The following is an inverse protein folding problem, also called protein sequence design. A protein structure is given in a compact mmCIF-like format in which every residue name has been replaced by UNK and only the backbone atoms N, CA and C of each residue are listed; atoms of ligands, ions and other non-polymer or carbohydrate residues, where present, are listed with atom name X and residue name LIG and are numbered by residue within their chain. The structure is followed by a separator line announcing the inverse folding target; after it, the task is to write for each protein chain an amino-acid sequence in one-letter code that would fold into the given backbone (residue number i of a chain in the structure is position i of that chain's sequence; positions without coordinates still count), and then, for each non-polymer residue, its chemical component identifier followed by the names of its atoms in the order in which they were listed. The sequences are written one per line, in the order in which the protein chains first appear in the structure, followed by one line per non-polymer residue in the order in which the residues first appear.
data_IF_166302533207
#
_entry.id   IF_166302533207
#
_cell.length_a   1.000
_cell.length_b   1.000
_cell.length_c   1.000
_cell.angle_alpha   90.00
_cell.angle_beta   90.00
_cell.angle_gamma   90.00
#
_symmetry.space_group_name_H-M   'P 1'
#
loop_
_entity.id
_entity.type
_entity.pdbx_description
1 polymer ?
#
# COMPACT_ATOMS: atom_id res chain seq x y z
N UNK A 1 26.76 21.83 -4.27
CA UNK A 1 26.96 23.15 -4.45
C UNK A 1 27.93 23.53 -3.10
N UNK A 2 29.05 24.31 -3.13
CA UNK A 2 29.80 24.63 -2.14
C UNK A 2 30.92 26.13 -1.93
N UNK A 3 31.37 26.85 -1.52
CA UNK A 3 32.42 27.36 -1.54
C UNK A 3 33.88 26.51 -0.46
N UNK A 4 35.10 27.52 -1.15
CA UNK A 4 35.89 27.00 -0.61
C UNK A 4 36.68 27.87 -0.58
N UNK A 5 37.91 28.13 0.32
CA UNK A 5 39.21 28.98 0.77
C UNK A 5 40.05 29.61 -0.36
N UNK A 6 40.04 27.97 -1.03
CA UNK A 6 41.45 27.62 -1.83
C UNK A 6 40.80 26.40 -2.33
N UNK A 7 41.24 26.16 -4.32
CA UNK A 7 41.32 25.52 -5.05
C UNK A 7 42.57 24.78 -5.88
N UNK A 8 42.90 23.76 -5.51
CA UNK A 8 44.31 22.86 -6.53
C UNK A 8 43.66 22.49 -7.38
N UNK A 9 43.94 22.79 -8.65
CA UNK A 9 43.83 21.65 -9.95
C UNK A 9 44.97 20.79 -10.26
N UNK A 10 44.94 19.63 -9.67
CA UNK A 10 46.34 18.68 -9.73
C UNK A 10 46.24 18.10 -11.41
N UNK A 11 45.31 17.57 -11.85
CA UNK A 11 45.10 17.34 -13.20
C UNK A 11 43.54 17.58 -13.50
N UNK A 12 42.99 16.81 -14.50
CA UNK A 12 41.86 17.58 -15.24
C UNK A 12 41.05 16.26 -14.50
N UNK A 13 41.32 15.50 -13.58
CA UNK A 13 40.63 14.32 -12.56
C UNK A 13 40.33 14.69 -11.59
N UNK A 14 41.60 15.27 -10.87
CA UNK A 14 41.53 15.89 -9.79
C UNK A 14 41.71 17.29 -8.97
N UNK A 15 40.95 17.07 -8.39
CA UNK A 15 40.78 18.45 -7.46
C UNK A 15 41.11 18.40 -5.97
N UNK A 16 41.70 19.73 -5.29
CA UNK A 16 41.75 19.54 -4.21
C UNK A 16 41.34 20.90 -3.04
N UNK A 17 40.56 20.92 -2.49
CA UNK A 17 39.51 22.38 -2.10
C UNK A 17 39.92 21.96 -0.72
N UNK A 18 39.94 23.08 -0.13
CA UNK A 18 41.02 23.82 1.36
C UNK A 18 39.50 24.38 2.01
N UNK A 19 39.19 24.15 3.24
CA UNK A 19 38.25 24.71 4.19
C UNK A 19 37.04 24.89 3.14
N UNK A 20 36.12 23.78 2.80
CA UNK A 20 35.58 23.86 1.79
C UNK A 20 34.44 23.52 2.84
N UNK A 21 32.75 24.02 2.40
CA UNK A 21 32.17 24.00 2.70
C UNK A 21 30.84 23.63 1.34
N UNK A 22 30.51 22.35 1.54
CA UNK A 22 29.39 21.61 0.59
C UNK A 22 27.81 20.82 1.23
N UNK A 23 26.84 21.27 0.69
CA UNK A 23 25.65 21.36 0.15
C UNK A 23 24.75 20.63 -0.81
N UNK A 24 24.16 20.42 -0.72
CA UNK A 24 22.80 19.55 -1.91
C UNK A 24 21.45 20.29 -1.67
N UNK A 25 21.39 21.20 -0.39
CA UNK A 25 20.10 22.66 -0.50
C UNK A 25 20.98 23.32 -1.62
N UNK A 26 20.11 23.81 -2.69
CA UNK A 26 20.28 24.70 -3.39
C UNK A 26 20.07 26.29 -3.16
N UNK A 27 20.53 27.09 -3.21
CA UNK A 27 20.63 28.65 -2.88
C UNK A 27 18.78 29.23 -2.88
N UNK A 28 18.45 29.99 -2.85
CA UNK A 28 16.93 30.54 -3.29
C UNK A 28 17.14 31.06 -3.85
N UNK A 29 15.96 30.95 -5.30
CA UNK A 29 16.42 31.53 -6.47
C UNK A 29 16.46 33.05 -6.65
N UNK A 30 15.60 33.52 -5.28
CA UNK A 30 15.34 34.94 -4.90
C UNK A 30 16.35 35.73 -4.27
N UNK A 31 17.05 34.77 -3.66
CA UNK A 31 18.26 35.77 -2.59
C UNK A 31 19.59 33.99 -2.92
N UNK A 32 20.34 34.52 -4.86
CA UNK A 32 21.18 33.80 -4.30
C UNK A 32 22.28 34.26 -3.86
N UNK A 33 22.67 35.26 -3.17
CA UNK A 33 23.87 35.63 -2.80
C UNK A 33 23.53 35.49 -0.57
N UNK A 34 22.73 34.91 -0.72
CA UNK A 34 22.13 34.91 0.69
C UNK A 34 22.30 33.35 0.85
N UNK A 35 22.90 32.25 0.20
CA UNK A 35 23.25 30.60 0.63
C UNK A 35 23.54 30.47 1.57
N UNK A 36 22.83 29.91 2.93
CA UNK A 36 22.85 29.54 4.07
C UNK A 36 21.83 27.88 3.70
N UNK A 37 22.50 27.04 3.72
CA UNK A 37 21.16 25.76 3.61
C UNK A 37 21.38 25.27 5.31
N UNK A 38 20.36 24.70 5.44
CA UNK A 38 20.33 24.06 6.57
C UNK A 38 20.83 23.00 7.08
N UNK A 39 21.87 22.55 6.26
CA UNK A 39 22.80 21.64 6.70
C UNK A 39 23.81 21.59 5.77
N UNK A 40 24.86 21.55 6.14
CA UNK A 40 26.51 21.42 5.19
C UNK A 40 27.03 20.81 5.84
N UNK A 41 28.42 20.10 5.11
CA UNK A 41 29.71 19.52 5.95
C UNK A 41 30.41 20.07 5.47
N UNK A 42 31.58 21.01 6.54
CA UNK A 42 32.74 21.66 6.05
C UNK A 42 33.70 20.59 6.61
N UNK A 43 34.68 20.92 5.74
CA UNK A 43 36.04 20.05 5.57
C UNK A 43 37.00 20.63 5.20
N UNK A 44 38.43 20.37 6.30
CA UNK A 44 39.70 21.20 5.87
C UNK A 44 39.92 21.32 4.74
N UNK A 45 40.21 19.63 4.19
CA UNK A 45 40.37 19.15 3.13
C UNK A 45 39.43 18.78 2.13
N UNK A 46 38.72 18.75 0.85
CA UNK A 46 37.96 18.16 0.04
C UNK A 46 39.18 17.45 -1.20
N UNK A 47 39.23 16.24 -1.63
CA UNK A 47 39.77 15.73 -2.62
C UNK A 47 38.33 15.19 -3.21
N UNK A 48 38.61 16.19 -4.84
CA UNK A 48 38.05 15.61 -5.64
C UNK A 48 38.07 14.53 -6.75
N UNK A 49 37.53 13.65 -6.81
CA UNK A 49 38.06 12.30 -7.92
C UNK A 49 36.82 12.48 -9.43
N UNK A 50 37.19 12.97 -10.62
CA UNK A 50 36.22 13.10 -11.49
C UNK A 50 36.25 11.63 -12.29
N UNK A 51 36.91 11.23 -11.89
CA UNK A 51 37.30 9.64 -12.83
C UNK A 51 36.58 8.47 -12.14
N UNK A 52 36.43 8.40 -10.77
CA UNK A 52 36.08 7.61 -9.76
C UNK A 52 34.80 8.18 -8.88
N UNK A 53 34.03 9.25 -9.99
CA UNK A 53 33.19 9.72 -9.33
C UNK A 53 32.86 10.14 -8.05
N UNK A 54 34.08 10.64 -6.93
CA UNK A 54 34.05 10.70 -5.52
C UNK A 54 34.92 11.71 -4.93
N UNK A 55 34.07 12.41 -4.08
CA UNK A 55 34.82 13.40 -3.25
C UNK A 55 35.05 12.69 -1.65
N UNK A 56 36.24 12.93 -1.20
CA UNK A 56 36.57 12.60 0.22
C UNK A 56 37.44 13.68 0.74
N UNK A 57 36.37 13.29 1.67
CA UNK A 57 36.89 14.69 2.74
C UNK A 57 37.07 13.94 4.08
N UNK A 58 38.46 15.03 4.10
CA UNK A 58 39.31 14.65 5.47
C UNK A 58 38.99 15.74 6.61
N UNK A 59 39.03 15.68 7.46
CA UNK A 59 38.55 16.22 9.16
C UNK A 59 37.21 16.83 8.89
N UNK A 60 36.46 15.81 8.60
CA UNK A 60 34.40 17.32 8.01
C UNK A 60 34.33 17.32 9.28
N UNK A 61 33.49 18.31 9.23
CA UNK A 61 32.00 18.57 10.25
C UNK A 61 30.67 18.66 9.99
N UNK A 62 29.87 17.93 10.09
CA UNK A 62 28.32 17.64 9.74
C UNK A 62 27.78 19.53 10.56
N UNK A 63 27.33 20.34 10.21
CA UNK A 63 26.23 21.46 10.19
C UNK A 63 25.07 21.01 10.32
N UNK A 64 23.96 21.83 11.17
CA UNK A 64 22.70 21.42 10.87
C UNK A 64 22.11 22.43 11.96
N UNK A 65 21.26 23.57 10.76
CA UNK A 65 21.43 24.39 11.44
C UNK A 65 21.87 25.75 11.94
N UNK A 66 23.27 25.43 11.53
CA UNK A 66 24.88 26.45 11.76
C UNK A 66 25.30 25.38 13.04
N UNK A 67 24.96 24.83 13.44
CA UNK A 67 25.25 23.34 14.74
C UNK A 67 26.12 22.86 14.11
N UNK A 68 27.34 22.31 14.98
CA UNK A 68 28.23 21.52 14.57
C UNK A 68 27.48 20.23 15.37
N UNK A 69 27.18 19.12 14.68
CA UNK A 69 26.17 18.28 15.08
C UNK A 69 27.38 16.88 15.41
N UNK A 70 27.70 16.02 14.03
CA UNK A 70 28.92 15.32 14.10
C UNK A 70 30.25 15.21 13.95
N UNK A 71 31.10 15.24 14.08
CA UNK A 71 32.73 14.77 13.67
C UNK A 71 32.76 14.07 12.64
N UNK A 72 32.79 13.97 11.65
CA UNK A 72 33.02 13.01 10.23
C UNK A 72 34.68 13.08 10.14
N UNK A 73 35.57 12.36 10.35
CA UNK A 73 36.90 12.18 10.54
C UNK A 73 37.58 12.22 8.99
N UNK A 74 36.76 11.19 8.18
CA UNK A 74 36.89 10.84 6.89
C UNK A 74 35.74 10.64 6.36
N UNK A 75 34.88 10.89 5.36
CA UNK A 75 34.07 9.68 4.39
C UNK A 75 34.37 10.56 3.35
N UNK A 76 33.13 9.79 2.42
CA UNK A 76 33.46 10.39 0.91
C UNK A 76 32.12 9.97 0.46
N UNK A 77 31.71 10.73 -0.43
CA UNK A 77 30.32 10.84 -1.10
C UNK A 77 30.16 11.43 -2.87
N UNK A 78 29.60 10.68 -3.74
CA UNK A 78 29.70 10.54 -5.20
C UNK A 78 29.25 12.11 -5.81
N UNK A 79 29.83 12.70 -6.56
CA UNK A 79 29.64 13.81 -6.98
C UNK A 79 28.92 14.13 -8.14
N UNK A 80 28.36 12.73 -8.83
CA UNK A 80 27.16 12.66 -9.65
C UNK A 80 25.84 11.97 -9.00
N UNK A 81 25.08 11.74 -9.43
CA UNK A 81 23.48 11.24 -8.74
C UNK A 81 23.53 9.83 -9.25
N UNK A 82 25.16 9.13 -9.51
CA UNK A 82 24.99 8.12 -9.30
C UNK A 82 24.58 7.09 -8.08
N UNK A 83 24.00 5.84 -7.90
CA UNK A 83 23.59 5.37 -6.39
C UNK A 83 25.35 4.64 -6.00
N UNK A 84 25.54 4.70 -5.15
CA UNK A 84 26.64 4.53 -4.00
C UNK A 84 26.22 3.96 -2.70
N UNK A 85 27.19 3.35 -2.35
CA UNK A 85 26.95 2.52 -0.68
C UNK A 85 27.49 3.60 0.12
N UNK A 86 27.18 3.50 1.28
CA UNK A 86 27.64 4.94 2.45
C UNK A 86 26.24 5.48 3.42
N UNK A 87 26.76 5.87 4.17
CA UNK A 87 25.72 6.19 5.00
C UNK A 87 25.08 7.52 4.75
N UNK A 88 23.72 7.40 5.00
CA UNK A 88 23.11 8.34 5.03
C UNK A 88 22.67 9.65 6.06
N UNK A 89 22.66 10.36 5.73
CA UNK A 89 22.39 11.54 7.10
C UNK A 89 21.52 11.09 8.27
N UNK A 90 22.08 11.39 9.23
CA UNK A 90 21.73 10.91 10.37
C UNK A 90 20.25 11.59 10.78
N UNK A 91 19.39 11.15 11.83
CA UNK A 91 18.02 11.41 12.12
C UNK A 91 17.88 11.77 13.75
N UNK A 92 17.31 12.79 14.25
CA UNK A 92 17.54 12.86 15.68
C UNK A 92 15.58 13.36 15.52
N UNK A 93 15.13 12.39 16.58
CA UNK A 93 13.90 12.58 17.14
C UNK A 93 13.67 12.91 18.84
N UNK A 94 12.86 13.41 18.76
CA UNK A 94 12.76 13.99 20.41
C UNK A 94 10.65 13.42 20.50
N UNK A 95 10.69 12.16 21.29
CA UNK A 95 9.32 11.78 21.75
C UNK A 95 9.01 11.62 23.23
N UNK A 96 8.26 11.78 23.71
CA UNK A 96 7.71 11.55 25.72
C UNK A 96 8.12 9.76 25.42
N UNK A 97 7.79 8.85 24.27
CA UNK A 97 7.49 7.94 24.49
C UNK A 97 9.14 6.54 24.27
N UNK A 98 10.14 7.64 23.31
CA UNK A 98 11.32 7.15 23.04
C UNK A 98 12.34 7.82 23.65
N UNK A 99 12.00 9.35 24.39
CA UNK A 99 12.99 10.17 25.09
C UNK A 99 13.91 10.74 23.19
N UNK A 100 15.22 10.94 23.66
CA UNK A 100 16.15 11.40 22.43
C UNK A 100 16.01 10.37 21.46
N UNK A 101 16.11 10.51 21.07
CA UNK A 101 16.24 8.76 19.65
C UNK A 101 17.44 9.33 18.31
N UNK A 102 18.11 8.29 18.13
CA UNK A 102 19.23 9.15 17.35
C UNK A 102 19.12 8.06 16.17
N UNK A 103 19.29 7.76 14.63
CA UNK A 103 18.91 6.69 13.91
C UNK A 103 19.90 7.44 13.17
N UNK A 104 20.80 6.04 12.68
CA UNK A 104 21.91 6.41 11.70
C UNK A 104 21.66 5.31 10.36
N UNK A 105 21.32 5.37 9.13
CA UNK A 105 21.14 5.03 8.52
C UNK A 105 22.60 4.36 7.52
N UNK A 106 22.78 3.37 6.95
CA UNK A 106 23.34 2.70 6.05
C UNK A 106 22.73 2.14 4.43
N UNK A 107 23.35 3.16 3.37
CA UNK A 107 22.70 2.62 2.29
C UNK A 107 23.69 1.85 1.58
N UNK A 108 23.35 0.24 0.99
CA UNK A 108 24.28 -0.44 0.28
C UNK A 108 23.44 -0.24 -1.23
N UNK A 109 24.25 -0.24 -1.98
CA UNK A 109 24.06 -0.89 -3.29
C UNK A 109 24.82 -1.76 -4.17
N UNK A 110 24.12 -2.54 -4.10
CA UNK A 110 24.09 -4.33 -4.25
C UNK A 110 24.52 -4.52 -5.91
N UNK A 111 23.50 -3.83 -6.66
CA UNK A 111 22.96 -3.93 -8.20
C UNK A 111 22.48 -3.00 -8.41
N UNK A 112 22.16 -2.38 -9.92
CA UNK A 112 21.44 -1.66 -10.53
C UNK A 112 20.11 -2.26 -9.88
N UNK A 113 19.49 -2.75 -9.90
CA UNK A 113 18.19 -3.34 -9.80
C UNK A 113 17.97 -3.90 -8.12
N UNK A 114 19.18 -3.84 -7.17
CA UNK A 114 18.98 -4.09 -6.00
C UNK A 114 19.64 -3.06 -4.78
N UNK A 115 19.04 -3.24 -3.76
CA UNK A 115 19.33 -2.04 -2.91
C UNK A 115 19.05 -2.84 -1.41
N UNK A 116 19.78 -2.31 -0.09
CA UNK A 116 19.23 -2.35 1.14
C UNK A 116 20.13 -1.04 1.61
N UNK A 117 18.72 -0.85 3.00
CA UNK A 117 19.46 0.28 3.75
C UNK A 117 19.50 -0.54 5.24
N UNK A 118 20.14 -0.76 6.07
CA UNK A 118 20.63 -1.04 7.12
C UNK A 118 20.57 0.46 8.41
N UNK A 119 19.85 0.57 9.45
CA UNK A 119 19.19 1.79 10.49
C UNK A 119 19.83 1.09 11.52
N UNK A 120 20.89 1.68 12.33
CA UNK A 120 20.85 1.33 13.78
C UNK A 120 20.22 2.39 14.64
N UNK A 121 19.53 2.38 15.27
CA UNK A 121 18.32 3.13 15.95
C UNK A 121 18.79 3.44 17.71
N UNK A 122 19.13 4.20 18.31
CA UNK A 122 19.43 4.21 19.43
C UNK A 122 18.55 5.31 20.18
N UNK A 123 17.26 4.65 21.26
CA UNK A 123 17.08 5.66 22.51
C UNK A 123 17.04 5.75 23.43
N UNK A 124 16.88 6.60 23.74
CA UNK A 124 17.38 6.84 25.54
C UNK A 124 16.23 6.41 26.17
N UNK A 125 14.89 5.74 26.11
CA UNK A 125 14.28 5.08 27.18
C UNK A 125 14.28 3.71 26.59
N UNK A 126 14.16 3.29 25.33
CA UNK A 126 13.82 1.94 25.08
C UNK A 126 15.27 0.97 24.86
N UNK A 127 16.35 1.93 24.03
CA UNK A 127 17.66 0.87 24.30
C UNK A 127 17.78 1.23 22.61
N UNK A 128 18.67 0.10 21.82
CA UNK A 128 18.86 0.02 20.40
C UNK A 128 18.13 -0.97 19.78
N UNK A 129 17.84 -0.50 18.41
CA UNK A 129 16.90 -1.54 17.22
C UNK A 129 17.74 -1.08 16.38
N UNK A 130 17.53 -2.19 15.33
CA UNK A 130 17.43 -2.08 14.51
C UNK A 130 16.44 -2.79 12.88
N UNK A 131 16.79 -1.37 12.21
CA UNK A 131 15.98 -1.52 11.31
C UNK A 131 16.69 -1.93 9.55
N UNK A 132 16.16 -2.60 8.87
CA UNK A 132 16.43 -3.06 7.56
C UNK A 132 15.69 -2.89 6.29
N UNK A 133 15.72 -2.10 5.82
CA UNK A 133 15.10 -2.38 4.06
C UNK A 133 16.42 -2.98 2.99
N UNK A 134 15.45 -3.85 2.56
CA UNK A 134 15.76 -4.57 0.93
C UNK A 134 14.82 -4.59 0.17
N UNK A 135 15.01 -3.79 -1.06
CA UNK A 135 14.73 -3.91 -2.08
C UNK A 135 15.30 -4.51 -3.65
N UNK A 136 13.90 -5.17 -4.75
CA UNK A 136 14.90 -5.81 -6.22
C UNK A 136 13.89 -5.51 -6.97
N UNK A 137 14.05 -5.24 -7.97
CA UNK A 137 13.13 -5.02 -9.10
C UNK A 137 13.83 -6.20 -10.47
N UNK A 138 13.19 -6.88 -10.89
CA UNK A 138 13.32 -7.60 -12.69
C UNK A 138 12.47 -7.41 -13.42
N UNK A 139 12.92 -7.80 -14.11
CA UNK A 139 11.84 -7.58 -15.46
C UNK A 139 10.28 -8.43 -15.26
N UNK A 140 10.21 -8.92 -14.39
CA UNK A 140 8.71 -10.30 -13.99
C UNK A 140 8.49 -10.17 -12.92
N UNK A 141 9.25 -9.46 -11.95
CA UNK A 141 8.97 -9.65 -10.49
C UNK A 141 9.71 -8.27 -9.84
N UNK A 142 9.30 -7.40 -8.80
CA UNK A 142 9.76 -6.92 -7.65
C UNK A 142 9.22 -7.12 -6.61
N UNK A 143 9.90 -6.48 -5.45
CA UNK A 143 9.67 -6.53 -4.10
C UNK A 143 10.42 -6.00 -2.95
N UNK A 144 9.67 -5.86 -1.51
CA UNK A 144 10.55 -4.72 -1.01
C UNK A 144 10.53 -5.56 0.97
N UNK A 145 11.32 -5.89 1.34
CA UNK A 145 11.13 -6.41 2.47
C UNK A 145 11.82 -5.21 3.79
N UNK A 146 10.65 -4.81 4.90
CA UNK A 146 10.92 -4.17 5.81
C UNK A 146 11.40 -4.86 6.96
N UNK A 147 12.32 -4.92 7.88
CA UNK A 147 12.14 -5.23 9.24
C UNK A 147 13.14 -4.37 10.07
N UNK A 148 11.97 -4.56 11.32
CA UNK A 148 12.87 -4.15 12.75
C UNK A 148 12.90 -5.06 13.67
N UNK A 149 14.11 -4.86 14.39
CA UNK A 149 14.18 -5.62 15.85
C UNK A 149 15.35 -5.05 16.95
N UNK A 150 14.19 -5.11 17.74
CA UNK A 150 15.07 -4.40 19.21
C UNK A 150 14.75 -5.50 20.06
N UNK A 151 16.07 -6.01 20.31
CA UNK A 151 16.39 -7.12 21.16
C UNK A 151 15.89 -7.35 22.69
N UNK A 152 15.85 -5.79 23.17
CA UNK A 152 15.19 -5.70 24.40
C UNK A 152 14.65 -4.18 24.55
N UNK A 153 13.55 -3.89 24.83
CA UNK A 153 12.96 -2.80 25.42
C UNK A 153 12.83 -2.41 26.43
N UNK A 154 13.99 -1.22 26.70
CA UNK A 154 14.37 -0.82 28.76
C UNK A 154 12.66 -0.88 28.93
N UNK A 155 11.54 -0.14 28.27
CA UNK A 155 10.30 -0.26 28.63
C UNK A 155 9.93 -0.95 29.08
N UNK A 156 9.49 -2.01 28.53
CA UNK A 156 8.28 -3.11 28.22
C UNK A 156 9.44 -4.65 29.09
N UNK A 157 10.77 -4.47 29.14
CA UNK A 157 11.61 -5.65 29.36
C UNK A 157 11.27 -6.92 27.90
N UNK A 158 10.91 -6.36 27.20
CA UNK A 158 10.94 -7.78 26.25
C UNK A 158 11.32 -7.96 24.68
N UNK A 159 11.74 -8.63 23.77
CA UNK A 159 12.06 -8.23 22.44
C UNK A 159 10.83 -7.79 21.24
N UNK A 160 10.99 -6.94 20.90
CA UNK A 160 10.37 -6.51 19.61
C UNK A 160 10.86 -6.46 18.70
N UNK A 161 9.49 -6.76 17.70
CA UNK A 161 10.36 -7.11 16.45
C UNK A 161 8.70 -6.68 15.09
N UNK A 162 9.23 -6.02 14.22
CA UNK A 162 8.39 -6.31 12.97
C UNK A 162 8.87 -6.49 11.49
N UNK A 163 7.79 -6.99 10.85
CA UNK A 163 8.77 -6.85 9.03
C UNK A 163 7.26 -6.62 8.44
N UNK A 164 7.52 -6.16 6.98
CA UNK A 164 6.46 -5.84 6.21
C UNK A 164 7.12 -6.28 5.02
N UNK A 165 6.51 -7.36 4.16
CA UNK A 165 7.11 -8.16 2.71
C UNK A 165 6.59 -7.62 1.91
N UNK A 166 6.51 -6.99 0.45
CA UNK A 166 5.63 -6.94 -0.63
C UNK A 166 6.44 -7.62 -1.56
N UNK A 167 5.65 -7.99 -2.42
CA UNK A 167 6.02 -8.49 -3.62
C UNK A 167 5.12 -8.61 -4.43
N UNK A 168 5.68 -8.66 -5.91
CA UNK A 168 4.30 -8.75 -6.78
C UNK A 168 5.31 -9.27 -8.14
N UNK A 169 4.97 -10.51 -8.86
CA UNK A 169 4.99 -11.33 -10.27
C UNK A 169 4.38 -11.51 -10.74
N UNK A 170 4.86 -11.47 -12.28
CA UNK A 170 4.07 -11.74 -13.35
C UNK A 170 4.40 -12.69 -14.22
N UNK A 171 4.10 -13.98 -14.59
CA UNK A 171 4.44 -14.70 -15.61
C UNK A 171 3.64 -14.61 -16.85
N UNK A 172 3.85 -13.98 -17.94
CA UNK A 172 3.20 -14.04 -19.59
C UNK A 172 3.29 -15.55 -19.74
N UNK A 173 2.32 -16.30 -20.60
CA UNK A 173 2.38 -17.94 -21.24
C UNK A 173 1.87 -17.26 -22.69
N UNK A 174 2.35 -18.70 -23.59
CA UNK A 174 1.82 -18.07 -24.84
C UNK A 174 0.40 -18.66 -25.12
N UNK A 175 0.37 -19.85 -24.43
CA UNK A 175 -1.25 -20.71 -24.21
C UNK A 175 -2.43 -20.65 -22.94
N UNK A 176 -1.91 -19.74 -22.00
CA UNK A 176 -2.38 -20.16 -20.78
C UNK A 176 -2.90 -18.88 -19.98
N UNK A 177 -2.62 -17.91 -20.37
CA UNK A 177 -3.07 -16.85 -20.42
C UNK A 177 -1.79 -16.32 -19.27
N UNK A 178 -1.54 -15.03 -18.15
CA UNK A 178 -0.84 -14.70 -17.68
C UNK A 178 -1.13 -14.72 -16.14
N UNK A 179 -0.20 -15.47 -15.57
CA UNK A 179 -0.03 -15.77 -13.94
C UNK A 179 -0.06 -14.88 -13.50
N UNK A 180 0.06 -14.51 -11.98
CA UNK A 180 0.72 -13.06 -10.90
C UNK A 180 0.80 -14.11 -9.91
N UNK A 181 1.78 -13.72 -9.24
CA UNK A 181 1.74 -13.75 -7.78
C UNK A 181 2.31 -12.33 -6.77
N UNK A 182 1.37 -11.88 -5.93
CA UNK A 182 1.16 -11.13 -4.92
C UNK A 182 1.32 -11.74 -3.48
N UNK A 183 2.04 -10.80 -2.36
CA UNK A 183 2.30 -10.90 -1.63
C UNK A 183 2.18 -9.78 -0.54
N UNK A 184 1.54 -9.61 0.34
CA UNK A 184 1.62 -8.07 1.41
C UNK A 184 1.72 -9.02 2.99
N UNK A 185 2.73 -9.12 3.31
CA UNK A 185 2.95 -10.06 4.30
C UNK A 185 3.16 -8.84 5.66
N UNK A 186 2.77 -8.68 6.28
CA UNK A 186 2.73 -7.53 7.92
C UNK A 186 2.73 -8.59 8.92
N UNK A 187 3.56 -8.51 9.89
CA UNK A 187 3.51 -9.23 11.32
C UNK A 187 4.17 -7.80 12.40
N UNK A 188 3.74 -8.04 13.41
CA UNK A 188 4.51 -7.13 14.84
C UNK A 188 4.68 -8.26 15.72
N UNK A 189 5.87 -7.82 16.94
CA UNK A 189 5.81 -8.72 17.83
C UNK A 189 4.57 -8.56 18.84
N UNK A 190 3.71 -7.66 19.22
CA UNK A 190 2.63 -7.37 20.65
C UNK A 190 2.03 -6.25 20.07
N UNK A 191 0.87 -5.80 20.87
CA UNK A 191 -0.31 -5.74 20.65
C UNK A 191 0.01 -3.92 21.05
N UNK A 192 1.05 -3.39 21.23
CA UNK A 192 1.36 -2.22 21.68
C UNK A 192 2.03 -1.91 20.89
N UNK A 193 2.92 -2.46 19.76
CA UNK A 193 3.72 -1.91 18.84
C UNK A 193 3.27 -0.47 17.77
N UNK A 194 2.71 -1.11 17.69
CA UNK A 194 2.40 0.54 16.86
C UNK A 194 2.01 1.53 17.29
N UNK A 195 2.11 1.88 18.55
CA UNK A 195 1.31 2.87 19.32
C UNK A 195 3.37 3.29 19.58
N UNK A 196 3.84 2.63 19.71
CA UNK A 196 5.07 2.57 20.82
C UNK A 196 6.44 3.11 19.67
N UNK A 197 5.99 2.78 18.31
CA UNK A 197 7.23 2.81 17.07
C UNK A 197 6.74 4.03 16.33
N UNK A 198 5.63 5.07 16.32
CA UNK A 198 5.48 5.58 15.42
C UNK A 198 6.40 6.52 14.65
N UNK A 199 7.63 7.11 15.28
CA UNK A 199 8.09 7.60 14.86
C UNK A 199 9.37 7.32 14.60
N UNK A 200 9.70 5.80 14.78
CA UNK A 200 11.26 5.52 14.35
C UNK A 200 11.74 5.79 13.21
N UNK A 201 11.05 5.70 12.27
CA UNK A 201 11.08 5.90 10.76
C UNK A 201 10.39 6.71 9.69
N UNK A 202 11.13 7.68 9.11
CA UNK A 202 10.67 8.67 8.80
C UNK A 202 10.48 7.60 7.05
N UNK A 203 10.63 6.51 7.04
CA UNK A 203 10.03 5.72 6.08
C UNK A 203 8.79 5.19 6.59
N UNK A 204 7.72 6.10 6.29
CA UNK A 204 5.88 5.23 6.37
C UNK A 204 5.94 3.64 6.09
N UNK A 205 6.52 3.06 7.52
CA UNK A 205 6.04 1.53 7.56
C UNK A 205 4.67 1.66 7.87
N UNK A 206 4.01 1.15 6.53
CA UNK A 206 2.46 1.18 6.99
C UNK A 206 1.50 0.28 7.81
N UNK A 207 2.50 -0.80 8.34
CA UNK A 207 1.76 -1.35 9.85
C UNK A 207 1.75 -0.24 10.98
N UNK A 208 2.62 0.60 11.24
CA UNK A 208 3.05 1.49 12.70
C UNK A 208 1.62 2.25 12.74
N UNK A 209 1.02 2.26 12.00
CA UNK A 209 -0.17 3.61 12.02
C UNK A 209 -1.62 2.80 12.56
N UNK A 210 -1.95 1.35 11.94
CA UNK A 210 -3.00 0.45 11.44
C UNK A 210 -2.94 -0.49 13.25
N UNK A 211 -4.43 -0.67 13.91
CA UNK A 211 -4.47 -1.57 14.85
C UNK A 211 -4.83 -3.29 14.05
N UNK A 212 -5.08 -3.19 12.44
CA UNK A 212 -5.16 -3.95 12.08
C UNK A 212 -4.09 -4.25 11.01
N UNK A 213 -3.39 -5.43 11.51
CA UNK A 213 -2.36 -5.63 10.06
C UNK A 213 -2.93 -6.90 9.04
N UNK A 214 -2.85 -6.64 7.87
CA UNK A 214 -3.28 -7.84 6.90
C UNK A 214 -1.54 -8.42 6.77
N UNK A 215 -1.93 -9.90 6.08
CA UNK A 215 -0.85 -10.66 5.65
C UNK A 215 -1.96 -11.53 4.66
N UNK A 216 -1.66 -10.88 3.50
CA UNK A 216 -1.99 -11.33 2.38
C UNK A 216 -1.20 -11.92 1.31
N UNK A 217 -1.51 -12.92 0.82
CA UNK A 217 -1.08 -13.57 -0.54
C UNK A 217 -2.01 -14.20 -1.14
N UNK A 218 -1.90 -14.02 -2.97
CA UNK A 218 -2.72 -14.42 -3.94
C UNK A 218 -1.99 -14.90 -5.00
N UNK A 219 -2.21 -16.04 -5.40
CA UNK A 219 -1.93 -16.25 -6.82
C UNK A 219 -3.06 -16.12 -7.99
N UNK A 220 -3.18 -15.11 -8.47
CA UNK A 220 -3.94 -14.76 -9.77
C UNK A 220 -3.25 -15.81 -11.31
N UNK A 221 -4.80 -15.45 -12.09
CA UNK A 221 -4.62 -15.97 -13.35
C UNK A 221 -5.43 -14.97 -13.87
N UNK A 222 -5.38 -14.72 -15.42
CA UNK A 222 -6.10 -14.06 -16.27
C UNK A 222 -5.83 -15.03 -18.04
N UNK A 223 -6.85 -14.94 -18.73
CA UNK A 223 -6.94 -15.57 -19.90
C UNK A 223 -8.34 -15.15 -20.67
N UNK A 224 -7.72 -14.48 -21.63
CA UNK A 224 -8.87 -13.73 -22.00
C UNK A 224 -10.29 -13.17 -21.47
N UNK A 225 -11.33 -13.65 -21.40
CA UNK A 225 -12.65 -13.64 -20.52
C UNK A 225 -12.88 -13.86 -19.23
N UNK A 226 -11.42 -14.72 -18.89
CA UNK A 226 -11.28 -15.68 -17.81
C UNK A 226 -10.31 -15.10 -16.74
N UNK A 227 -10.82 -15.00 -15.23
CA UNK A 227 -10.00 -14.48 -14.49
C UNK A 227 -10.21 -15.07 -12.82
N UNK A 228 -9.14 -16.11 -12.64
CA UNK A 228 -9.10 -15.98 -11.38
C UNK A 228 -8.40 -16.08 -10.12
N UNK A 229 -8.70 -16.63 -8.73
CA UNK A 229 -7.44 -16.15 -7.81
C UNK A 229 -7.71 -16.90 -7.12
N UNK A 230 -6.63 -17.46 -6.38
CA UNK A 230 -6.52 -18.49 -5.19
C UNK A 230 -5.65 -17.60 -3.86
N UNK A 231 -6.60 -16.85 -3.30
CA UNK A 231 -5.78 -15.87 -1.66
C UNK A 231 -5.65 -16.85 0.02
N UNK A 232 -4.59 -16.35 0.52
CA UNK A 232 -4.73 -16.39 1.76
C UNK A 232 -4.83 -15.11 2.25
N UNK A 233 -5.94 -14.61 3.05
CA UNK A 233 -5.62 -13.24 3.94
C UNK A 233 -5.74 -13.32 5.10
N UNK A 234 -4.56 -12.91 6.24
CA UNK A 234 -4.71 -13.26 7.59
C UNK A 234 -5.05 -11.72 8.34
N UNK A 235 -5.50 -11.70 9.43
CA UNK A 235 -5.26 -10.10 9.95
C UNK A 235 -4.67 -10.70 11.38
N UNK A 236 -3.75 -9.46 11.64
CA UNK A 236 -3.30 -9.52 13.02
C UNK A 236 -4.23 -8.18 14.23
N UNK A 237 -5.11 -8.47 14.87
CA UNK A 237 -5.34 -7.23 15.45
C UNK A 237 -4.84 -7.25 16.77
N UNK A 238 -4.12 -5.82 16.66
CA UNK A 238 -3.59 -4.85 18.17
C UNK A 238 -4.83 -4.58 19.01
N UNK A 239 -4.62 -5.49 19.92
CA UNK A 239 -5.53 -5.17 20.97
C UNK A 239 -4.96 -4.35 22.13
N UNK A 240 -5.70 -3.21 22.87
CA UNK A 240 -5.15 -3.06 24.32
C UNK A 240 -5.81 -3.84 24.88
N UNK A 241 -5.40 -4.23 26.26
CA UNK A 241 -6.07 -4.75 27.60
C UNK A 241 -6.53 -3.31 27.55
N UNK A 242 -8.26 -3.58 27.73
CA UNK A 242 -9.13 -2.73 28.30
C UNK A 242 -9.09 -1.65 27.78
N UNK A 243 -10.72 -0.75 27.61
CA UNK A 243 -12.07 -1.40 27.01
C UNK A 243 -11.97 -1.54 25.49
N UNK A 244 -11.08 -0.82 24.99
CA UNK A 244 -11.49 -0.68 23.29
C UNK A 244 -10.81 -1.82 22.34
N UNK A 245 -11.59 -3.30 22.75
CA UNK A 245 -11.61 -4.64 22.06
C UNK A 245 -12.29 -3.86 20.71
N UNK A 246 -11.36 -3.92 19.62
CA UNK A 246 -11.64 -3.96 18.04
C UNK A 246 -12.20 -5.38 17.99
N UNK A 247 -13.53 -5.20 16.77
CA UNK A 247 -14.45 -6.63 16.65
C UNK A 247 -13.67 -6.91 15.25
N UNK A 248 -12.26 -8.38 15.64
CA UNK A 248 -11.26 -7.73 14.41
C UNK A 248 -12.79 -9.11 12.84
N UNK A 249 -11.90 -8.41 12.21
CA UNK A 249 -12.49 -8.87 10.67
C UNK A 249 -12.16 -10.26 10.49
N UNK A 250 -13.03 -10.93 9.92
CA UNK A 250 -12.90 -12.71 9.15
C UNK A 250 -11.27 -12.59 8.02
N UNK A 251 -10.84 -13.70 8.91
CA UNK A 251 -9.71 -14.03 7.88
C UNK A 251 -10.78 -15.06 6.75
N UNK A 252 -9.96 -14.67 5.56
CA UNK A 252 -10.29 -15.64 4.59
C UNK A 252 -9.06 -16.59 4.11
N UNK A 253 -9.09 -17.89 4.89
CA UNK A 253 -7.99 -18.66 4.63
C UNK A 253 -8.63 -20.51 4.34
N UNK A 254 -8.71 -20.49 2.97
CA UNK A 254 -8.28 -20.23 1.61
C UNK A 254 -9.79 -19.52 1.31
N UNK A 255 -9.60 -18.32 -0.03
CA UNK A 255 -10.38 -18.22 -0.95
C UNK A 255 -9.95 -18.36 -2.26
N UNK A 256 -10.82 -18.95 -3.01
CA UNK A 256 -10.85 -19.41 -4.15
C UNK A 256 -12.01 -18.83 -5.22
N UNK A 257 -11.84 -18.02 -6.34
CA UNK A 257 -12.49 -17.49 -6.90
C UNK A 257 -12.12 -17.41 -8.18
N UNK A 258 -13.77 -17.46 -9.11
CA UNK A 258 -13.20 -17.43 -10.97
C UNK A 258 -14.06 -16.71 -11.49
N UNK A 259 -14.40 -15.85 -12.27
CA UNK A 259 -14.67 -14.91 -13.06
C UNK A 259 -14.90 -14.93 -14.78
N UNK A 260 -16.10 -15.41 -15.12
CA UNK A 260 -15.82 -14.98 -16.91
C UNK A 260 -16.86 -13.74 -16.61
N UNK A 261 -16.35 -13.00 -17.83
CA UNK A 261 -17.16 -11.57 -18.71
C UNK A 261 -17.22 -11.19 -19.50
N UNK A 262 -18.14 -11.36 -20.48
CA UNK A 262 -17.89 -11.27 -22.18
C UNK A 262 -19.41 -10.19 -22.35
N UNK A 263 -18.67 -8.89 -22.88
CA UNK A 263 -19.69 -8.21 -23.95
C UNK A 263 -20.29 -8.89 -25.24
N UNK A 264 -21.16 -8.47 -25.57
CA UNK A 264 -21.42 -8.62 -27.22
C UNK A 264 -21.58 -10.20 -27.10
N UNK A 265 -22.05 -11.08 -26.45
CA UNK A 265 -21.79 -12.75 -27.25
C UNK A 265 -23.39 -12.63 -27.40
N UNK A 266 -23.57 -12.98 -29.49
CA UNK A 266 -24.87 -12.85 -29.76
C UNK A 266 -25.27 -11.63 -29.34
N UNK A 267 -25.16 -10.44 -29.12
CA UNK A 267 -25.77 -9.18 -28.45
C UNK A 267 -26.26 -9.40 -27.12
N UNK A 268 -25.42 -9.96 -26.41
CA UNK A 268 -25.77 -10.32 -24.64
C UNK A 268 -24.23 -10.01 -24.41
N UNK A 269 -24.69 -9.20 -22.69
CA UNK A 269 -23.65 -9.18 -21.80
C UNK A 269 -23.95 -10.37 -21.15
N UNK A 270 -22.93 -10.82 -20.94
CA UNK A 270 -23.03 -12.21 -19.66
C UNK A 270 -21.66 -12.13 -18.46
N UNK A 271 -21.93 -12.52 -17.36
CA UNK A 271 -21.07 -12.44 -16.50
C UNK A 271 -21.57 -13.60 -15.71
N UNK A 272 -20.46 -14.06 -15.02
CA UNK A 272 -20.49 -15.13 -14.15
C UNK A 272 -19.05 -15.21 -13.00
N UNK A 273 -19.55 -15.23 -11.73
CA UNK A 273 -18.92 -14.83 -10.94
C UNK A 273 -18.69 -16.30 -9.79
N UNK A 274 -17.61 -17.38 -9.22
CA UNK A 274 -17.67 -18.35 -8.26
C UNK A 274 -16.87 -17.70 -7.21
N UNK A 275 -17.31 -17.83 -6.04
CA UNK A 275 -16.24 -17.39 -4.54
C UNK A 275 -16.38 -18.57 -3.78
N UNK A 276 -15.34 -19.19 -3.21
CA UNK A 276 -15.31 -20.21 -1.93
C UNK A 276 -14.99 -19.50 -1.19
N UNK A 277 -14.83 -19.13 -0.18
CA UNK A 277 -14.32 -18.91 1.36
C UNK A 277 -14.44 -19.53 2.28
N UNK A 278 -12.95 -19.57 2.88
CA UNK A 278 -13.35 -20.33 4.15
C UNK A 278 -13.10 -19.13 5.29
N UNK A 279 -13.85 -18.76 6.01
CA UNK A 279 -14.37 -17.81 7.33
C UNK A 279 -13.71 -17.53 8.89
N UNK A 280 -12.62 -17.53 8.87
CA UNK A 280 -11.98 -17.79 10.26
C UNK A 280 -12.18 -16.46 10.73
N UNK A 281 -12.21 -16.26 12.80
CA UNK A 281 -12.02 -15.61 13.30
C UNK A 281 -12.49 -15.53 15.09
N UNK A 282 -12.32 -14.56 15.89
CA UNK A 282 -12.77 -15.13 17.24
C UNK A 282 -14.32 -14.91 17.17
N UNK A 283 -14.89 -16.40 17.67
CA UNK A 283 -16.42 -16.37 17.76
C UNK A 283 -16.70 -15.51 18.67
N UNK A 284 -16.06 -15.32 19.76
CA UNK A 284 -16.65 -14.32 21.09
C UNK A 284 -16.70 -13.13 20.69
N UNK A 285 -15.62 -12.36 19.75
CA UNK A 285 -15.63 -11.16 19.47
C UNK A 285 -16.38 -10.69 18.68
N UNK A 286 -16.36 -11.83 17.33
CA UNK A 286 -17.43 -11.69 16.28
C UNK A 286 -18.75 -11.38 16.40
N UNK A 287 -19.34 -12.80 16.98
CA UNK A 287 -20.37 -13.36 17.41
C UNK A 287 -21.15 -14.04 16.41
N UNK A 288 -20.28 -14.75 15.58
CA UNK A 288 -20.88 -15.30 14.01
C UNK A 288 -19.91 -16.63 14.04
N UNK A 289 -20.62 -17.69 13.85
CA UNK A 289 -19.54 -18.97 13.94
C UNK A 289 -18.60 -19.00 12.78
N UNK A 290 -17.58 -19.50 12.93
CA UNK A 290 -16.68 -19.65 11.76
C UNK A 290 -17.05 -20.75 10.85
N UNK A 291 -16.84 -20.56 9.99
CA UNK A 291 -17.86 -21.64 8.36
C UNK A 291 -16.99 -21.25 6.94
N UNK A 292 -17.44 -22.02 5.80
CA UNK A 292 -17.45 -21.60 4.61
C UNK A 292 -18.48 -21.20 3.72
N UNK A 293 -18.05 -20.40 3.22
CA UNK A 293 -19.90 -19.70 1.94
C UNK A 293 -19.09 -19.92 0.64
N UNK A 294 -19.76 -20.63 0.11
CA UNK A 294 -19.98 -21.13 -1.47
C UNK A 294 -20.66 -19.98 -2.22
N UNK A 295 -19.75 -19.21 -2.69
CA UNK A 295 -21.35 -18.24 -3.74
C UNK A 295 -21.02 -18.12 -5.18
N UNK A 296 -21.98 -18.35 -6.06
CA UNK A 296 -22.18 -18.15 -7.19
C UNK A 296 -23.44 -17.14 -7.72
N UNK A 297 -22.66 -16.49 -8.82
CA UNK A 297 -23.78 -15.30 -9.53
C UNK A 297 -23.70 -15.41 -10.95
N UNK A 298 -24.46 -15.39 -11.56
CA UNK A 298 -24.96 -15.66 -12.91
C UNK A 298 -25.28 -13.83 -13.43
N UNK A 299 -25.14 -12.89 -14.61
CA UNK A 299 -26.01 -12.06 -15.23
C UNK A 299 -25.82 -12.21 -16.35
N UNK A 300 -27.37 -12.01 -17.39
CA UNK A 300 -27.18 -11.52 -18.26
C UNK A 300 -27.82 -10.53 -18.67
N UNK A 301 -27.48 -9.50 -19.62
CA UNK A 301 -28.03 -8.18 -19.95
C UNK A 301 -28.57 -7.78 -21.51
N UNK A 302 -29.31 -7.51 -22.08
CA UNK A 302 -29.63 -7.33 -23.50
C UNK A 302 -28.92 -5.62 -23.49
N UNK A 303 -28.35 -4.85 -23.58
CA UNK A 303 -28.04 -3.54 -24.32
C UNK A 303 -28.32 -3.41 -25.01
N UNK A 304 -29.98 -2.89 -25.46
CA UNK A 304 -30.04 -2.34 -27.20
C UNK A 304 -30.12 -0.81 -26.75
N UNK A 305 -28.84 -0.15 -27.43
CA UNK A 305 -28.18 1.22 -27.67
C UNK A 305 -28.44 1.23 -28.99
N UNK A 306 -28.93 3.03 -28.82
CA UNK A 306 -29.45 3.82 -30.28
C UNK A 306 -29.09 5.59 -30.21
N UNK A 307 -28.47 6.35 -31.19
CA UNK A 307 -28.13 7.69 -30.88
C UNK A 307 -28.64 8.49 -30.00
N UNK A 308 -30.33 7.81 -30.17
CA UNK A 308 -31.19 8.56 -28.85
C UNK A 308 -31.68 8.34 -27.79
N UNK A 309 -30.97 7.26 -27.00
CA UNK A 309 -31.44 6.53 -26.01
C UNK A 309 -31.30 4.86 -26.08
N UNK A 310 -31.51 4.34 -24.86
CA UNK A 310 -30.96 3.10 -24.87
C UNK A 310 -31.76 2.41 -23.56
N UNK A 311 -31.87 1.17 -23.71
CA UNK A 311 -33.06 0.09 -22.87
C UNK A 311 -32.08 -0.82 -22.50
N UNK A 312 -31.54 -1.49 -21.07
CA UNK A 312 -30.84 -2.55 -20.96
C UNK A 312 -31.64 -3.35 -20.11
N UNK A 313 -32.90 -4.29 -20.00
CA UNK A 313 -32.95 -5.21 -19.30
C UNK A 313 -32.08 -5.91 -19.00
N UNK A 314 -32.08 -6.57 -17.91
CA UNK A 314 -31.06 -7.78 -17.01
C UNK A 314 -31.58 -8.38 -15.90
N UNK A 315 -31.00 -9.70 -15.91
CA UNK A 315 -31.77 -10.80 -15.26
C UNK A 315 -30.15 -11.79 -14.39
N UNK A 316 -30.15 -11.45 -13.12
CA UNK A 316 -29.32 -11.64 -12.54
C UNK A 316 -29.46 -13.00 -11.10
N UNK A 317 -28.78 -14.25 -11.02
CA UNK A 317 -29.22 -15.21 -10.04
C UNK A 317 -27.78 -15.18 -8.86
N UNK A 318 -28.53 -14.88 -8.14
CA UNK A 318 -27.14 -15.01 -6.93
C UNK A 318 -27.72 -16.19 -6.07
N UNK A 319 -26.73 -17.43 -6.01
CA UNK A 319 -27.08 -18.52 -4.77
C UNK A 319 -25.91 -18.21 -3.98
N UNK A 320 -26.17 -18.66 -2.97
CA UNK A 320 -24.81 -18.15 -1.68
C UNK A 320 -25.59 -19.95 -0.51
N UNK A 321 -24.19 -20.43 -0.23
CA UNK A 321 -24.51 -21.57 0.71
C UNK A 321 -23.08 -21.31 1.73
N UNK A 322 -23.77 -21.91 2.97
CA UNK A 322 -23.08 -21.10 4.20
C UNK A 322 -23.17 -22.56 4.60
N UNK A 323 -21.51 -22.96 5.42
CA UNK A 323 -21.63 -24.02 6.05
C UNK A 323 -20.96 -23.96 7.43
N UNK A 324 -21.02 -23.34 8.69
CA UNK A 324 -20.78 -22.89 9.47
C UNK A 324 -20.03 -24.38 10.96
N UNK A 325 -18.88 -23.99 11.40
CA UNK A 325 -18.43 -24.72 12.11
C UNK A 325 -19.32 -25.21 13.61
N UNK A 326 -19.99 -24.31 13.84
CA UNK A 326 -21.18 -23.99 15.08
C UNK A 326 -22.67 -23.83 14.64
N UNK A 327 -23.48 -24.16 15.30
CA UNK A 327 -25.01 -23.67 14.87
C UNK A 327 -24.73 -21.86 14.63
N UNK A 328 -25.35 -21.71 13.49
CA UNK A 328 -26.27 -20.46 13.28
C UNK A 328 -26.71 -19.98 14.48
N UNK A 329 -27.92 -18.91 14.17
CA UNK A 329 -28.67 -18.24 15.08
C UNK A 329 -30.08 -18.98 15.05
N UNK A 330 -30.11 -19.96 14.43
CA UNK A 330 -31.73 -20.75 13.76
C UNK A 330 -30.87 -22.37 14.53
N UNK A 331 -30.31 -22.17 14.64
CA UNK A 331 -29.89 -23.65 15.45
C UNK A 331 -29.10 -24.63 14.20
N UNK A 332 -29.16 -24.54 12.87
CA UNK A 332 -28.85 -25.02 11.36
C UNK A 332 -27.55 -25.07 11.50
N UNK A 333 -26.31 -25.59 10.98
CA UNK A 333 -25.11 -25.34 10.48
C UNK A 333 -25.09 -25.28 9.22
N UNK A 334 -25.83 -26.00 8.22
CA UNK A 334 -25.97 -24.92 6.62
C UNK A 334 -27.42 -24.07 6.38
N UNK A 335 -26.81 -23.25 5.62
CA UNK A 335 -28.00 -22.25 4.99
C UNK A 335 -28.08 -22.01 3.46
N UNK A 336 -28.92 -21.85 2.45
CA UNK A 336 -29.24 -22.31 1.27
C UNK A 336 -29.60 -20.31 0.89
N UNK A 337 -29.40 -19.62 0.28
CA UNK A 337 -30.40 -18.49 -0.16
C UNK A 337 -29.72 -18.49 -1.19
N UNK A 338 -31.29 -17.89 -2.37
CA UNK A 338 -31.17 -18.02 -3.67
C UNK A 338 -32.08 -16.60 -4.10
N UNK A 339 -31.53 -15.78 -4.69
CA UNK A 339 -32.07 -14.18 -5.07
C UNK A 339 -31.62 -13.99 -6.67
N UNK A 340 -32.85 -14.40 -7.23
CA UNK A 340 -33.33 -13.58 -8.42
C UNK A 340 -33.30 -11.96 -8.73
N UNK A 341 -32.65 -11.03 -9.03
CA UNK A 341 -32.96 -9.64 -9.47
C UNK A 341 -32.95 -9.45 -10.78
N UNK A 342 -34.04 -8.58 -10.98
CA UNK A 342 -34.49 -8.22 -12.54
C UNK A 342 -33.98 -6.72 -12.50
N UNK A 343 -33.79 -6.37 -13.38
CA UNK A 343 -33.28 -4.81 -13.48
C UNK A 343 -33.66 -4.05 -14.97
N UNK A 344 -34.21 -3.14 -15.03
CA UNK A 344 -34.18 -2.57 -16.51
C UNK A 344 -33.76 -1.33 -16.07
N UNK A 345 -32.64 -0.85 -16.89
CA UNK A 345 -32.15 0.64 -17.25
C UNK A 345 -32.24 1.12 -18.82
N UNK A 346 -32.96 2.23 -18.23
CA UNK A 346 -32.90 2.89 -20.19
C UNK A 346 -33.45 4.44 -19.66
N UNK A 347 -32.71 4.96 -20.83
CA UNK A 347 -32.42 6.68 -20.88
C UNK A 347 -32.86 7.34 -22.52
N UNK A 348 -32.67 8.32 -22.30
CA UNK A 348 -33.36 9.03 -24.09
C UNK A 348 -32.48 10.34 -23.60
N UNK A 349 -32.16 10.90 -25.13
CA UNK A 349 -31.54 11.45 -24.82
C UNK A 349 -31.78 13.04 -25.93
N UNK A 350 -32.29 13.72 -25.40
CA UNK A 350 -32.67 14.91 -26.40
C UNK A 350 -31.28 16.30 -26.14
N UNK A 351 -31.23 16.79 -27.42
CA UNK A 351 -30.69 17.67 -27.76
C UNK A 351 -31.18 18.69 -28.90
N UNK A 352 -31.10 19.49 -28.26
CA UNK A 352 -31.56 21.56 -29.14
C UNK A 352 -30.33 22.25 -28.81
N UNK A 353 -30.20 22.87 -29.96
CA UNK A 353 -29.42 24.23 -30.21
C UNK A 353 -30.33 25.19 -29.88
N UNK A 354 -29.72 25.99 -28.84
CA UNK A 354 -30.31 27.03 -28.30
C UNK A 354 -29.51 28.75 -28.03
N UNK A 355 -29.56 29.50 -27.94
CA UNK A 355 -28.79 31.08 -27.46
C UNK A 355 -29.02 31.13 -25.96
N UNK A 356 -28.00 31.39 -25.51
CA UNK A 356 -28.13 31.92 -23.62
C UNK A 356 -26.89 33.20 -23.68
N UNK A 357 -27.72 34.24 -23.61
CA UNK A 357 -26.57 35.42 -23.55
C UNK A 357 -25.91 35.81 -24.70
N UNK A 358 -26.35 35.66 -26.00
CA UNK A 358 -25.91 36.00 -27.26
C UNK A 358 -24.95 34.74 -27.38
N UNK A 359 -24.60 33.73 -27.04
CA UNK A 359 -23.85 32.90 -27.16
C UNK A 359 -24.41 31.18 -27.67
N UNK A 360 -24.42 30.62 -28.31
CA UNK A 360 -25.00 29.40 -29.08
C UNK A 360 -24.46 28.36 -28.11
N UNK A 361 -25.35 28.21 -28.05
CA UNK A 361 -24.87 26.55 -26.96
C UNK A 361 -25.92 25.14 -27.23
N UNK A 362 -25.57 24.32 -27.38
CA UNK A 362 -26.23 22.85 -26.98
C UNK A 362 -26.88 22.56 -25.68
N UNK A 363 -27.99 22.50 -25.30
CA UNK A 363 -28.47 21.91 -24.39
C UNK A 363 -28.82 20.58 -24.76
N UNK A 364 -28.57 19.87 -23.98
CA UNK A 364 -29.19 17.97 -23.78
C UNK A 364 -30.12 17.90 -22.25
N UNK A 365 -30.79 16.76 -22.55
CA UNK A 365 -32.20 16.80 -21.82
C UNK A 365 -31.66 14.78 -21.78
N UNK A 366 -31.72 14.64 -20.61
CA UNK A 366 -31.35 13.00 -20.72
C UNK A 366 -31.65 12.29 -19.10
N UNK A 367 -33.63 12.09 -19.68
CA UNK A 367 -34.03 11.37 -18.55
C UNK A 367 -33.60 10.15 -18.39
N UNK A 368 -33.45 9.24 -17.24
CA UNK A 368 -33.37 7.94 -17.13
C UNK A 368 -34.26 7.48 -16.31
N UNK A 369 -34.35 6.11 -16.52
CA UNK A 369 -35.42 5.28 -15.77
C UNK A 369 -34.49 4.12 -15.25
N UNK A 370 -34.36 3.99 -14.14
CA UNK A 370 -33.83 2.37 -13.49
C UNK A 370 -35.10 1.93 -13.11
N UNK A 371 -34.94 0.64 -13.20
CA UNK A 371 -35.97 0.30 -12.31
C UNK A 371 -35.18 -1.35 -11.53
N UNK A 372 -35.15 -2.13 -10.32
CA UNK A 372 -34.70 -2.61 -9.81
C UNK A 372 -35.31 -4.02 -9.02
N UNK A 373 -35.72 -5.10 -8.96
CA UNK A 373 -36.69 -5.88 -8.24
C UNK A 373 -35.70 -7.11 -7.99
N UNK A 374 -35.66 -7.56 -6.57
CA UNK A 374 -35.15 -8.86 -5.77
C UNK A 374 -36.34 -8.91 -4.80
N UNK A 375 -36.68 -10.77 -5.27
CA UNK A 375 -37.70 -10.40 -3.92
C UNK A 375 -37.24 -10.84 -2.56
N UNK A 376 -37.67 -10.51 -1.23
CA UNK A 376 -37.32 -10.48 -0.27
C UNK A 376 -36.87 -12.14 0.12
N UNK A 377 -35.79 -12.49 1.23
CA UNK A 377 -35.50 -13.52 1.78
C UNK A 377 -35.15 -13.27 3.02
N UNK A 378 -35.51 -13.84 3.88
CA UNK A 378 -35.33 -14.10 5.28
C UNK A 378 -34.06 -14.30 5.63
N UNK A 379 -33.30 -13.72 6.00
CA UNK A 379 -31.25 -13.96 6.10
C UNK A 379 -30.65 -13.50 7.10
N UNK A 380 -31.88 -12.85 8.56
CA UNK A 380 -31.32 -12.24 9.81
C UNK A 380 -30.04 -13.56 10.57
N UNK A 381 -30.75 -14.97 10.38
CA UNK A 381 -30.00 -16.02 10.65
C UNK A 381 -28.47 -16.32 10.44
N UNK A 382 -28.56 -15.92 9.00
CA UNK A 382 -27.29 -15.98 8.06
C UNK A 382 -25.88 -15.02 9.39
N UNK A 383 -24.83 -15.41 8.94
CA UNK A 383 -23.32 -15.29 9.25
C UNK A 383 -22.91 -13.96 8.47
N UNK A 384 -22.69 -13.03 8.94
CA UNK A 384 -22.38 -11.01 8.23
C UNK A 384 -20.58 -11.34 8.08
N UNK A 385 -20.02 -12.01 7.42
CA UNK A 385 -18.30 -12.21 7.56
C UNK A 385 -17.85 -11.07 6.86
N UNK A 386 -18.33 -10.32 5.57
CA UNK A 386 -17.67 -9.62 4.95
C UNK A 386 -18.76 -8.27 4.51
N UNK A 387 -19.73 -8.98 4.18
CA UNK A 387 -20.89 -7.68 3.99
C UNK A 387 -21.02 -6.52 5.03
N UNK A 388 -21.53 -5.06 4.72
CA UNK A 388 -22.08 -4.39 5.64
C UNK A 388 -23.48 -3.26 4.76
N UNK A 389 -24.12 -3.07 5.82
CA UNK A 389 -25.39 -2.32 5.23
C UNK A 389 -24.48 -1.13 4.07
N UNK A 390 -25.47 -0.79 3.19
CA UNK A 390 -24.93 -0.07 2.19
C UNK A 390 -26.04 1.37 2.72
N UNK A 391 -25.78 2.63 2.63
CA UNK A 391 -26.42 3.85 2.80
C UNK A 391 -27.57 3.69 1.53
N UNK A 392 -28.51 4.54 1.91
CA UNK A 392 -29.44 4.73 0.62
C UNK A 392 -28.90 6.09 -0.18
N UNK A 393 -27.95 5.65 -1.24
CA UNK A 393 -27.98 7.09 -1.65
C UNK A 393 -27.99 6.70 -3.37
N UNK A 394 -27.59 7.91 -3.75
CA UNK A 394 -28.16 8.06 -5.46
C UNK A 394 -27.29 7.10 -6.23
N UNK A 395 -25.85 7.10 -5.65
CA UNK A 395 -24.62 5.93 -6.14
C UNK A 395 -25.32 4.53 -5.82
N UNK A 396 -25.52 4.53 -4.87
CA UNK A 396 -25.71 2.90 -4.07
C UNK A 396 -27.63 2.71 -4.97
N UNK A 397 -28.06 2.80 -5.18
CA UNK A 397 -29.01 2.46 -6.14
C UNK A 397 -28.90 2.51 -7.74
N UNK A 398 -28.03 3.65 -8.55
CA UNK A 398 -27.46 3.44 -9.54
C UNK A 398 -26.45 2.46 -9.44
N UNK A 399 -25.39 2.17 -8.64
CA UNK A 399 -24.46 1.49 -8.41
C UNK A 399 -24.62 -0.45 -8.49
N UNK A 400 -24.62 -1.17 -9.18
CA UNK A 400 -24.83 -2.63 -9.01
C UNK A 400 -23.88 -3.01 -7.94
N UNK A 401 -24.15 -3.48 -6.85
CA UNK A 401 -23.50 -4.12 -5.96
C UNK A 401 -23.29 -5.57 -6.28
#
# INVERSE_FOLDING_TARGET
LGNASRADFVDQNHSVVYDAMYSTCYPDPEKPDAWNPDWFVRGKRIILDTEQDEAHVENGTLIFGGVPVLPVPEFSFPLSDKRRSGLLPPTIHFSSRSGVAYSQPYYFDIAPNRDATVATNISSKRGVDLYGQFRYLEQSYHGQLDFNVMPNDRLTGTKRWSYNYAHEQSWPTQSWGTFGLSADLGRVSDNTYWRDFQEFNGQRNRLISERLVPSIAALNWNLGNWSAYVREQRWQTLQLPDPDNIVPPFDRSPQAHLRYARSQLAGLDVSFDLDVTRFRSDPFLTKYPNGTRSYANARVSYPWLQPWGFIVPSLQGNTTHYQTDTPMLNGARSATRTLPTFTLDSGLTFERDSTLFGRKISQTLEPRLFYAYTPYRPQDHLPVYDSALTDFTLTSISSRA
#
